data_IF_892733242283
#
_entry.id   IF_892733242283
#
_cell.length_a   1.000
_cell.length_b   1.000
_cell.length_c   1.000
_cell.angle_alpha   90.00
_cell.angle_beta   90.00
_cell.angle_gamma   90.00
#
_symmetry.space_group_name_H-M   'P 1'
#
loop_
_entity.id
_entity.type
_entity.pdbx_description
1 polymer ?
#
# COMPACT_ATOMS: atom_id res chain seq x y z
N UNK A 1 -0.43 17.55 15.35
CA UNK A 1 0.42 17.99 14.35
C UNK A 1 -0.25 19.39 13.34
N UNK A 2 -1.41 19.32 12.90
CA UNK A 2 -1.98 20.69 12.26
C UNK A 2 -1.53 21.75 13.19
N UNK A 3 -1.01 22.08 14.58
CA UNK A 3 -0.64 23.09 15.09
C UNK A 3 1.10 23.52 14.76
N UNK A 4 1.91 22.34 14.11
CA UNK A 4 2.94 22.46 13.65
C UNK A 4 3.37 23.60 12.54
N UNK A 5 2.11 23.59 11.72
CA UNK A 5 1.70 24.77 10.75
C UNK A 5 0.76 24.48 9.90
N UNK A 6 0.48 25.25 8.93
CA UNK A 6 -0.86 25.38 8.21
C UNK A 6 -0.72 24.15 6.98
N UNK A 7 0.44 24.07 6.59
CA UNK A 7 0.64 23.06 5.41
C UNK A 7 1.05 21.66 5.93
N UNK A 8 1.32 21.44 7.17
CA UNK A 8 1.25 19.80 8.08
C UNK A 8 0.23 19.59 7.98
N UNK A 9 0.18 18.34 7.70
CA UNK A 9 -1.08 17.30 7.58
C UNK A 9 -0.76 15.61 8.34
N UNK A 10 -1.87 15.33 9.20
CA UNK A 10 -1.30 14.30 10.46
C UNK A 10 -1.06 13.09 9.67
N UNK A 11 -2.01 13.04 8.61
CA UNK A 11 -2.60 11.72 7.36
C UNK A 11 -2.56 11.90 6.20
N UNK A 12 -2.64 10.80 5.40
CA UNK A 12 -3.16 10.80 4.07
C UNK A 12 -3.72 9.02 4.00
N UNK A 13 -4.41 9.03 2.97
CA UNK A 13 -5.13 7.90 3.05
C UNK A 13 -5.65 8.24 1.55
N UNK A 14 -5.86 7.95 0.42
CA UNK A 14 -6.33 8.10 -0.92
C UNK A 14 -7.35 7.57 -0.38
N UNK A 15 -9.10 8.81 -0.90
CA UNK A 15 -10.06 8.00 -0.93
C UNK A 15 -10.11 7.35 -2.45
N UNK A 16 -10.20 6.36 -1.99
CA UNK A 16 -9.95 5.89 -3.78
C UNK A 16 -11.33 3.91 -3.24
N UNK A 17 -11.76 3.58 -4.44
CA UNK A 17 -12.09 2.22 -4.61
C UNK A 17 -11.53 1.19 -3.57
N UNK A 18 -10.22 1.40 -3.87
CA UNK A 18 -9.87 -0.14 -3.05
C UNK A 18 -9.41 0.70 -1.60
N UNK A 19 -9.04 1.91 -1.14
CA UNK A 19 -9.13 1.89 0.63
C UNK A 19 -10.34 2.01 1.29
N UNK A 20 -11.31 2.24 0.82
CA UNK A 20 -12.81 2.32 0.76
C UNK A 20 -13.31 0.38 0.91
N UNK A 21 -13.08 -0.14 -0.07
CA UNK A 21 -13.02 -1.78 0.09
C UNK A 21 -12.44 -2.49 1.29
N UNK A 22 -10.94 -1.97 0.97
CA UNK A 22 -10.31 -2.49 2.45
C UNK A 22 -10.57 -2.19 3.75
N UNK A 23 -10.93 -0.65 4.17
CA UNK A 23 -11.95 -0.24 5.24
C UNK A 23 -13.36 -0.52 5.22
N UNK A 24 -13.78 -0.99 4.36
CA UNK A 24 -15.22 -1.89 4.52
C UNK A 24 -14.64 -3.58 5.29
N UNK A 25 -13.67 -4.25 4.71
CA UNK A 25 -13.55 -5.12 5.46
C UNK A 25 -12.90 -5.35 6.73
N UNK A 26 -11.90 -4.63 7.12
CA UNK A 26 -11.94 -4.30 8.20
C UNK A 26 -12.74 -3.78 9.32
N UNK A 27 -14.01 -3.48 8.73
CA UNK A 27 -14.99 -3.13 9.66
C UNK A 27 -16.35 -4.16 9.71
N UNK A 28 -15.25 -5.51 9.21
CA UNK A 28 -16.68 -6.51 8.79
C UNK A 28 -17.31 -6.59 7.91
N UNK A 29 -17.57 -5.57 6.93
CA UNK A 29 -18.38 -5.34 5.92
C UNK A 29 -18.09 -6.52 4.68
N UNK A 30 -18.99 -6.49 3.59
CA UNK A 30 -18.86 -6.78 2.04
C UNK A 30 -19.64 -5.85 1.11
N UNK A 31 -18.59 -5.50 -0.32
CA UNK A 31 -19.68 -5.50 -1.16
C UNK A 31 -20.42 -5.91 -1.77
N UNK A 32 -20.02 -7.03 -1.76
CA UNK A 32 -21.47 -8.43 -2.45
C UNK A 32 -22.09 -8.97 -1.34
N UNK A 33 -22.90 -9.64 -1.81
CA UNK A 33 -23.92 -10.63 -0.45
C UNK A 33 -22.96 -12.04 -0.97
N UNK A 34 -23.21 -12.84 0.18
CA UNK A 34 -22.32 -14.18 0.59
C UNK A 34 -22.46 -15.65 -0.74
N UNK A 35 -23.45 -15.23 -2.17
CA UNK A 35 -23.42 -15.77 -3.11
C UNK A 35 -23.20 -15.23 -4.40
N UNK A 36 -22.41 -14.02 -4.07
CA UNK A 36 -21.90 -13.14 -5.34
C UNK A 36 -22.80 -12.69 -6.32
N UNK A 37 -24.13 -12.53 -6.27
CA UNK A 37 -25.29 -12.43 -7.26
C UNK A 37 -25.76 -11.01 -6.81
N UNK A 38 -25.47 -10.40 -6.03
CA UNK A 38 -25.67 -8.50 -5.51
C UNK A 38 -24.65 -7.57 -5.05
N UNK A 39 -24.66 -6.18 -5.58
CA UNK A 39 -23.93 -5.15 -4.37
C UNK A 39 -24.78 -5.41 -3.43
N UNK A 40 -23.77 -5.36 -1.85
CA UNK A 40 -23.77 -4.27 -0.65
C UNK A 40 -23.36 -3.37 -0.40
N UNK A 41 -22.74 -2.87 -1.61
CA UNK A 41 -22.18 -1.78 -1.06
C UNK A 41 -22.98 -0.44 -0.12
N UNK A 42 -24.11 0.12 -0.39
CA UNK A 42 -25.34 0.78 0.52
C UNK A 42 -26.02 0.42 1.29
N UNK A 43 -25.00 -0.37 1.88
CA UNK A 43 -25.44 -0.83 3.44
C UNK A 43 -25.26 0.24 4.68
N UNK A 44 -25.91 0.71 5.43
CA UNK A 44 -25.52 1.40 6.95
C UNK A 44 -24.08 1.27 7.42
N UNK A 45 -23.60 0.30 7.56
CA UNK A 45 -22.34 0.21 7.56
C UNK A 45 -21.21 0.23 6.20
N UNK A 46 -21.30 -0.18 5.74
CA UNK A 46 -20.78 0.41 4.48
C UNK A 46 -20.41 2.33 4.37
N UNK A 47 -22.14 2.85 4.20
CA UNK A 47 -21.83 3.84 4.22
C UNK A 47 -21.64 4.85 5.20
N UNK A 48 -20.99 3.84 6.81
CA UNK A 48 -20.79 4.90 8.20
C UNK A 48 -18.57 4.91 7.61
N UNK A 49 -18.17 3.68 7.13
CA UNK A 49 -16.69 3.77 6.66
C UNK A 49 -16.92 4.75 5.55
N UNK A 50 -17.64 4.51 4.91
CA UNK A 50 -17.16 6.23 3.50
C UNK A 50 -17.52 7.63 4.43
N UNK A 51 -18.42 7.61 5.33
CA UNK A 51 -18.85 8.79 6.30
C UNK A 51 -17.21 9.14 6.69
N UNK A 52 -16.60 8.62 7.59
CA UNK A 52 -15.48 8.20 8.35
C UNK A 52 -14.18 8.94 7.38
N UNK A 53 -14.23 8.08 6.00
CA UNK A 53 -12.79 8.39 5.46
C UNK A 53 -13.29 9.86 4.79
N UNK A 54 -14.44 10.27 4.45
CA UNK A 54 -14.61 11.53 3.61
C UNK A 54 -14.79 12.60 4.97
N UNK A 55 -14.44 12.09 6.21
CA UNK A 55 -14.77 13.17 7.41
C UNK A 55 -13.15 13.29 7.83
N UNK A 56 -12.17 12.98 7.29
CA UNK A 56 -10.71 12.91 7.29
C UNK A 56 -10.33 14.23 6.40
N UNK A 57 -11.00 13.93 5.42
CA UNK A 57 -10.58 15.22 3.81
C UNK A 57 -11.34 16.35 3.47
N UNK A 58 -12.74 16.19 4.24
CA UNK A 58 -14.03 17.40 4.52
C UNK A 58 -13.74 18.21 5.59
N UNK A 59 -14.01 19.33 5.42
CA UNK A 59 -14.44 20.77 6.61
C UNK A 59 -12.76 21.12 7.36
N UNK A 60 -13.36 22.06 8.62
CA UNK A 60 -12.36 22.97 8.83
C UNK A 60 -11.58 21.68 9.59
N UNK A 61 -11.59 20.83 10.73
CA UNK A 61 -10.72 20.24 11.56
C UNK A 61 -10.28 18.75 10.52
N UNK A 62 -10.37 19.03 9.28
CA UNK A 62 -9.96 17.96 8.49
C UNK A 62 -8.37 17.30 8.56
N UNK A 63 -8.12 16.35 8.99
CA UNK A 63 -7.00 15.92 9.18
C UNK A 63 -5.62 15.49 7.98
N UNK A 64 -6.50 15.57 7.00
CA UNK A 64 -5.77 14.85 5.50
C UNK A 64 -5.90 16.39 4.29
N UNK A 65 -4.87 16.53 3.84
CA UNK A 65 -4.82 17.76 2.82
C UNK A 65 -6.67 16.98 1.57
N UNK A 66 -6.79 17.76 1.21
CA UNK A 66 -7.87 17.65 -0.11
C UNK A 66 -7.17 17.92 -1.59
N UNK A 67 -7.48 17.71 -2.83
CA UNK A 67 -7.19 18.42 -3.59
C UNK A 67 -6.07 19.49 -4.25
N UNK A 68 -6.84 20.64 -3.45
CA UNK A 68 -6.43 22.41 -3.46
C UNK A 68 -5.16 22.62 -2.47
N UNK A 69 -4.89 21.74 -1.68
CA UNK A 69 -3.84 21.91 -0.79
C UNK A 69 -2.76 21.32 -1.02
N UNK A 70 -2.98 20.01 -1.74
CA UNK A 70 -1.93 19.01 -2.31
C UNK A 70 -1.17 20.26 -3.39
N UNK A 71 -1.97 21.09 -4.26
CA UNK A 71 -1.54 22.21 -5.24
C UNK A 71 -0.93 21.51 -6.16
N UNK A 72 -1.07 20.43 -6.70
CA UNK A 72 -0.30 19.46 -7.97
C UNK A 72 0.43 18.56 -7.24
N UNK A 73 0.62 18.64 -6.27
CA UNK A 73 1.86 17.91 -5.50
C UNK A 73 0.98 15.91 -5.28
N UNK A 74 1.90 14.98 -5.26
CA UNK A 74 1.79 14.00 -4.77
C UNK A 74 1.65 13.78 -3.30
N UNK A 75 0.96 12.39 -2.60
CA UNK A 75 0.58 12.38 -1.32
C UNK A 75 2.75 11.92 -1.24
N UNK A 76 3.50 11.33 -2.09
CA UNK A 76 4.55 10.69 -1.80
C UNK A 76 5.75 12.14 -1.45
N UNK A 77 5.44 13.03 -2.81
CA UNK A 77 6.19 14.31 -2.26
C UNK A 77 5.80 15.58 -1.28
N UNK A 78 4.13 14.92 -0.94
CA UNK A 78 4.45 15.53 0.61
C UNK A 78 4.84 15.08 1.30
N UNK A 79 4.73 13.26 1.75
CA UNK A 79 5.30 12.71 2.29
C UNK A 79 7.44 12.83 2.61
N UNK A 80 7.56 12.99 1.58
CA UNK A 80 9.20 13.21 1.21
C UNK A 80 9.44 14.60 1.50
N UNK A 81 8.73 15.46 1.65
CA UNK A 81 8.85 16.77 2.01
C UNK A 81 8.55 17.45 3.45
N UNK A 82 8.25 16.20 4.42
CA UNK A 82 8.07 16.41 5.48
C UNK A 82 6.98 17.03 6.44
N UNK A 83 5.95 17.25 5.00
CA UNK A 83 4.39 17.38 5.20
C UNK A 83 3.09 16.65 5.64
N UNK A 84 3.67 15.22 5.64
CA UNK A 84 2.89 14.30 6.48
C UNK A 84 3.21 13.46 7.54
N UNK A 85 2.58 13.42 8.39
CA UNK A 85 3.29 13.05 9.64
C UNK A 85 2.90 11.66 9.17
N UNK A 86 1.81 10.88 8.71
CA UNK A 86 1.78 9.67 8.34
C UNK A 86 1.32 9.52 6.90
N UNK A 87 1.48 7.83 5.93
CA UNK A 87 0.66 7.90 4.95
C UNK A 87 0.97 6.46 4.98
N UNK A 88 -0.59 6.27 4.24
CA UNK A 88 -0.98 4.70 3.86
C UNK A 88 -0.18 4.58 2.57
N UNK A 89 0.54 3.73 2.39
CA UNK A 89 1.21 3.48 0.93
C UNK A 89 1.84 2.24 1.02
N UNK A 90 2.31 1.47 -0.05
CA UNK A 90 2.67 -0.24 0.18
C UNK A 90 3.90 0.06 -0.15
N UNK A 91 4.79 -1.36 -0.16
CA UNK A 91 5.93 -1.89 0.08
C UNK A 91 7.11 -1.11 -0.97
N UNK A 92 6.51 -0.87 -2.61
CA UNK A 92 6.75 -0.07 -3.61
C UNK A 92 7.23 1.44 -3.28
N UNK A 93 7.08 1.75 -2.33
CA UNK A 93 7.41 3.17 -2.07
C UNK A 93 8.91 3.22 -0.98
N UNK A 94 9.22 2.07 -0.67
CA UNK A 94 10.45 2.38 0.15
C UNK A 94 11.80 2.45 -0.35
N UNK A 95 12.16 2.36 -1.48
CA UNK A 95 13.01 2.66 -2.57
C UNK A 95 13.07 4.48 -2.76
N UNK A 96 11.77 4.70 -3.02
CA UNK A 96 11.46 5.89 -3.47
C UNK A 96 11.95 6.94 -1.94
N UNK A 97 10.93 6.80 -0.77
CA UNK A 97 11.54 7.34 0.69
C UNK A 97 12.53 7.43 1.33
N UNK A 98 13.35 6.15 0.67
CA UNK A 98 15.25 6.38 1.43
C UNK A 98 15.69 6.89 0.73
N UNK A 99 15.60 7.21 -0.91
CA UNK A 99 16.04 8.32 -1.61
C UNK A 99 15.73 9.76 -1.25
N UNK A 100 14.83 10.15 -0.91
CA UNK A 100 14.27 11.43 -0.80
C UNK A 100 13.95 12.25 0.14
N UNK A 101 13.86 11.11 1.37
CA UNK A 101 13.49 11.76 2.65
C UNK A 101 14.73 12.31 3.59
N UNK A 102 15.03 13.51 4.00
CA UNK A 102 15.86 13.60 4.68
C UNK A 102 15.60 13.27 5.98
N UNK A 103 14.87 12.90 6.78
CA UNK A 103 14.19 12.46 7.96
C UNK A 103 14.20 10.80 8.63
N UNK A 104 14.45 10.69 9.17
CA UNK A 104 14.15 9.35 9.91
C UNK A 104 12.36 8.72 9.91
N UNK A 105 12.42 7.55 8.96
CA UNK A 105 10.98 7.14 8.99
C UNK A 105 11.27 5.49 9.06
N UNK A 106 9.53 5.24 9.39
CA UNK A 106 9.34 3.68 9.93
C UNK A 106 8.42 3.09 9.51
N UNK A 107 7.89 1.81 9.14
CA UNK A 107 6.57 1.65 9.17
C UNK A 107 6.03 0.46 10.39
N UNK A 108 4.59 0.47 10.12
CA UNK A 108 3.51 0.31 11.54
C UNK A 108 2.24 -0.41 10.34
N UNK A 109 1.57 -1.08 11.16
CA UNK A 109 0.41 -1.74 10.29
C UNK A 109 -0.84 -0.47 10.75
N UNK A 110 -1.03 -0.61 9.63
CA UNK A 110 -2.15 0.12 9.42
C UNK A 110 -3.48 -0.10 10.41
N UNK A 111 -3.44 0.82 11.87
CA UNK A 111 -4.80 0.68 12.35
C UNK A 111 -6.02 0.85 11.56
N UNK A 112 -6.65 -0.47 11.93
CA UNK A 112 -8.40 -0.74 10.90
C UNK A 112 -9.38 -0.45 11.92
N UNK A 113 -10.52 -0.29 11.51
CA UNK A 113 -11.75 0.33 11.85
C UNK A 113 -12.11 -0.80 12.88
N UNK A 114 -12.74 -2.11 13.11
CA UNK A 114 -12.54 -3.24 13.57
C UNK A 114 -11.66 -3.89 13.81
N UNK A 115 -11.09 -4.19 12.49
CA UNK A 115 -10.46 -5.21 12.43
C UNK A 115 -9.09 -4.56 11.81
N UNK A 116 -7.63 -5.48 11.74
CA UNK A 116 -6.98 -4.87 10.56
C UNK A 116 -7.32 -5.11 9.23
N UNK A 117 -6.97 -4.63 8.36
CA UNK A 117 -6.95 -5.19 6.74
C UNK A 117 -5.63 -4.81 5.88
N UNK A 118 -5.40 -5.27 4.97
CA UNK A 118 -4.55 -5.13 4.15
C UNK A 118 -4.95 -5.29 2.68
N UNK A 119 -4.02 -4.62 1.59
CA UNK A 119 -4.08 -5.18 0.07
C UNK A 119 -3.11 -6.44 0.02
N UNK A 120 -3.05 -7.24 -0.62
CA UNK A 120 -2.39 -7.85 -1.62
C UNK A 120 -2.37 -7.44 -2.49
N UNK A 121 -1.59 -7.27 -3.32
CA UNK A 121 -0.80 -6.87 -4.60
C UNK A 121 -0.26 -7.61 -5.31
N UNK A 122 -0.73 -8.70 -6.34
CA UNK A 122 -0.22 -9.96 -6.64
C UNK A 122 0.26 -8.83 -7.96
N UNK A 123 1.72 -9.08 -8.65
CA UNK A 123 2.57 -8.86 -10.14
C UNK A 123 1.89 -10.21 -10.79
N UNK A 124 1.58 -9.96 -11.72
CA UNK A 124 1.11 -10.84 -12.77
C UNK A 124 1.83 -11.12 -13.65
N UNK A 125 2.43 -12.45 -14.36
CA UNK A 125 3.18 -12.27 -15.74
C UNK A 125 1.95 -13.23 -16.45
N UNK A 126 2.01 -13.10 -17.67
CA UNK A 126 0.82 -13.82 -18.69
C UNK A 126 1.73 -14.01 -19.76
N UNK A 127 1.44 -15.34 -20.45
CA UNK A 127 1.96 -15.23 -21.45
C UNK A 127 0.72 -15.49 -22.61
N UNK A 128 0.55 -14.45 -23.65
CA UNK A 128 -0.71 -14.40 -24.76
C UNK A 128 -1.07 -16.09 -25.40
N UNK A 129 -2.13 -16.43 -25.62
CA UNK A 129 -2.34 -17.65 -26.38
C UNK A 129 -1.56 -17.26 -27.93
N UNK A 130 -1.64 -16.04 -28.44
CA UNK A 130 -1.71 -15.55 -29.66
C UNK A 130 -0.51 -15.28 -29.85
N UNK A 131 0.65 -15.80 -29.11
CA UNK A 131 2.43 -15.62 -29.17
C UNK A 131 2.82 -16.57 -29.77
N UNK A 132 3.73 -15.88 -30.95
CA UNK A 132 4.25 -17.48 -32.17
C UNK A 132 5.43 -17.56 -31.01
N UNK A 133 5.72 -16.95 -29.82
CA UNK A 133 6.55 -17.04 -29.00
C UNK A 133 6.70 -17.50 -27.74
N UNK A 134 5.64 -18.27 -27.78
CA UNK A 134 5.11 -18.64 -26.31
C UNK A 134 5.91 -19.77 -25.10
N UNK A 135 6.99 -20.54 -25.83
CA UNK A 135 7.73 -20.82 -24.92
C UNK A 135 9.36 -20.10 -24.50
N UNK A 136 9.26 -19.06 -25.21
CA UNK A 136 10.18 -18.26 -25.07
C UNK A 136 9.86 -17.49 -24.01
N UNK A 137 8.75 -16.70 -23.80
CA UNK A 137 7.89 -15.90 -23.34
C UNK A 137 7.81 -16.67 -21.63
N UNK A 138 7.38 -18.21 -22.03
CA UNK A 138 7.48 -18.98 -20.78
C UNK A 138 8.73 -18.70 -19.63
N UNK A 139 9.58 -18.74 -20.60
CA UNK A 139 11.28 -19.00 -19.98
C UNK A 139 11.42 -17.91 -19.36
N UNK A 140 11.32 -16.96 -19.88
CA UNK A 140 11.40 -15.20 -19.37
C UNK A 140 10.54 -15.17 -18.31
N UNK A 141 9.19 -15.68 -18.15
CA UNK A 141 8.51 -15.60 -17.17
C UNK A 141 9.19 -16.83 -15.80
N UNK A 142 9.50 -17.41 -15.65
CA UNK A 142 10.02 -18.43 -15.27
C UNK A 142 11.33 -18.03 -14.44
N UNK A 143 12.02 -17.14 -15.35
CA UNK A 143 13.22 -16.71 -14.67
C UNK A 143 12.92 -15.21 -14.14
N UNK A 144 12.02 -14.73 -14.45
CA UNK A 144 12.06 -13.47 -13.80
C UNK A 144 11.30 -13.59 -12.09
N UNK A 145 10.49 -15.05 -12.06
CA UNK A 145 10.51 -15.61 -10.63
C UNK A 145 10.99 -16.39 -10.28
N UNK A 146 11.91 -17.27 -10.70
CA UNK A 146 13.07 -17.99 -10.36
C UNK A 146 14.60 -17.86 -9.90
N UNK A 147 15.32 -17.23 -11.13
CA UNK A 147 16.77 -16.96 -11.74
C UNK A 147 16.86 -16.45 -10.17
N UNK A 148 17.96 -16.71 -9.60
CA UNK A 148 18.70 -16.50 -8.27
C UNK A 148 19.56 -14.82 -8.20
N UNK A 149 19.56 -14.27 -9.39
CA UNK A 149 20.60 -12.94 -9.89
C UNK A 149 19.14 -12.20 -10.03
N UNK A 150 18.15 -12.41 -10.79
CA UNK A 150 16.91 -11.81 -10.81
C UNK A 150 16.33 -11.34 -9.42
N UNK A 151 15.86 -12.73 -8.76
CA UNK A 151 15.29 -12.80 -7.16
C UNK A 151 16.56 -11.46 -6.68
N UNK A 152 17.43 -11.59 -6.52
CA UNK A 152 18.68 -10.85 -5.62
C UNK A 152 18.50 -9.25 -6.26
N UNK A 153 18.67 -9.14 -7.11
CA UNK A 153 18.40 -8.00 -7.98
C UNK A 153 16.97 -6.93 -7.38
N UNK A 154 15.83 -7.73 -7.35
CA UNK A 154 14.24 -7.52 -7.23
C UNK A 154 14.46 -7.20 -5.38
N UNK A 155 15.26 -7.66 -4.67
CA UNK A 155 15.32 -7.48 -3.65
C UNK A 155 16.07 -6.31 -2.91
N UNK A 156 17.13 -6.74 -3.48
CA UNK A 156 17.81 -5.07 -3.60
C UNK A 156 16.96 -3.86 -3.63
N UNK A 157 16.10 -4.00 -5.01
CA UNK A 157 15.68 -2.63 -5.19
C UNK A 157 14.50 -2.27 -4.05
N UNK A 158 14.41 -3.40 -3.01
CA UNK A 158 13.41 -3.49 -2.29
C UNK A 158 12.20 -2.87 -2.51
N UNK A 159 11.32 -3.22 -3.76
CA UNK A 159 10.22 -3.23 -4.58
C UNK A 159 8.75 -4.13 -3.90
N UNK A 160 9.21 -5.06 -3.94
CA UNK A 160 8.29 -6.04 -3.59
C UNK A 160 9.25 -7.71 -2.63
N UNK A 161 8.19 -8.58 -2.03
CA UNK A 161 8.50 -9.23 -1.43
C UNK A 161 9.31 -10.49 -2.30
N UNK A 162 10.19 -11.32 -1.93
CA UNK A 162 10.81 -12.07 -2.38
C UNK A 162 9.61 -13.07 -3.23
N UNK A 163 9.88 -13.70 -4.27
CA UNK A 163 9.29 -14.62 -5.42
C UNK A 163 9.20 -15.76 -4.68
N UNK A 164 10.35 -16.23 -4.33
CA UNK A 164 10.47 -17.69 -3.86
C UNK A 164 10.21 -17.95 -1.92
N UNK A 165 9.99 -19.21 -1.85
CA UNK A 165 10.21 -19.30 -0.43
C UNK A 165 11.04 -20.41 0.16
N UNK A 166 12.30 -18.83 0.18
CA UNK A 166 13.57 -18.91 0.70
C UNK A 166 13.94 -18.50 2.17
N UNK A 167 14.01 -19.11 3.11
CA UNK A 167 13.75 -18.43 4.43
C UNK A 167 15.50 -17.33 4.65
N UNK A 168 16.55 -17.76 4.03
CA UNK A 168 17.53 -16.88 3.62
C UNK A 168 16.90 -15.34 3.03
N UNK A 169 16.44 -15.43 1.75
CA UNK A 169 15.90 -13.92 1.14
C UNK A 169 14.69 -13.38 1.96
N UNK A 170 13.90 -14.53 2.90
CA UNK A 170 13.23 -13.77 3.64
C UNK A 170 13.76 -13.00 4.72
N UNK A 171 14.79 -13.24 5.27
CA UNK A 171 15.94 -12.46 6.17
C UNK A 171 16.68 -11.44 5.78
N UNK A 172 17.41 -11.52 4.70
CA UNK A 172 17.43 -10.48 3.86
C UNK A 172 16.95 -9.57 3.33
N UNK A 173 15.42 -9.44 3.28
CA UNK A 173 14.29 -8.46 3.40
C UNK A 173 14.47 -7.79 4.47
N UNK A 174 13.96 -8.73 5.53
CA UNK A 174 14.04 -8.33 6.77
C UNK A 174 15.01 -6.90 7.41
N UNK A 175 16.42 -7.55 6.96
CA UNK A 175 17.79 -7.00 7.37
C UNK A 175 17.90 -5.60 6.46
N UNK A 176 17.21 -5.09 5.60
CA UNK A 176 17.30 -4.12 4.89
C UNK A 176 16.97 -2.48 5.58
N UNK A 177 17.27 -1.81 5.55
CA UNK A 177 16.92 -0.58 6.37
C UNK A 177 17.07 0.99 5.34
N UNK A 178 16.56 2.06 5.49
CA UNK A 178 14.90 2.08 6.01
C UNK A 178 13.72 1.02 5.94
N UNK A 179 12.80 0.78 6.17
CA UNK A 179 12.38 1.33 6.81
C UNK A 179 12.99 -0.16 8.28
N UNK A 180 13.07 0.40 9.64
CA UNK A 180 13.68 -0.72 10.52
C UNK A 180 12.56 -1.76 10.68
N UNK A 181 11.19 -1.66 11.28
CA UNK A 181 9.94 -2.30 11.02
C UNK A 181 9.38 -3.34 10.25
N UNK A 182 10.28 -3.58 9.09
CA UNK A 182 9.51 -4.59 7.92
C UNK A 182 8.91 -5.70 8.08
N UNK A 183 9.03 -6.13 9.53
CA UNK A 183 8.05 -6.95 9.93
C UNK A 183 6.49 -6.87 10.33
N UNK A 184 6.72 -5.36 10.47
CA UNK A 184 4.73 -5.10 9.47
C UNK A 184 4.26 -5.36 8.52
N UNK A 185 5.01 -5.49 7.62
CA UNK A 185 4.83 -5.90 6.61
C UNK A 185 3.82 -7.24 6.03
N UNK A 186 4.53 -8.26 7.05
CA UNK A 186 3.71 -9.65 7.34
C UNK A 186 2.67 -9.70 8.65
N UNK A 187 3.20 -8.53 9.80
CA UNK A 187 1.88 -8.56 10.63
C UNK A 187 0.98 -7.86 9.73
N UNK A 188 0.80 -7.20 8.72
CA UNK A 188 -0.22 -6.66 8.18
C UNK A 188 -1.42 -7.20 7.23
N UNK A 189 -0.84 -9.37 7.22
CA UNK A 189 -0.85 -9.82 6.34
C UNK A 189 -2.14 -11.05 7.55
N UNK A 190 -1.40 -10.97 8.45
CA UNK A 190 -2.06 -11.92 9.60
C UNK A 190 -3.32 -11.39 10.02
#
# INVERSE_FOLDING_TARGET
IRALGDDIWGYYQPVSYNEFYKSVKGNGGSLLNEDYTAFTVNTPENVAVLEAMLARVRGEDRVMPNAEDMAGRGDWDLFSEGKLGMLVSGIWGFQTFTDQCDFDWDITVEPGFKDKSTFFFANVNCVSTESDKQEAAARFVDAMGSDPDIVQLRLDASWELPTIADQTKLTQYLEVTPPDNREAVFDSMD
#
